data_IF_314301470986
#
_entry.id   IF_314301470986
#
_cell.length_a   1.000
_cell.length_b   1.000
_cell.length_c   1.000
_cell.angle_alpha   90.00
_cell.angle_beta   90.00
_cell.angle_gamma   90.00
#
_symmetry.space_group_name_H-M   'P 1'
#
loop_
_entity.id
_entity.type
_entity.pdbx_description
1 polymer ?
#
# COMPACT_ATOMS: atom_id res chain seq x y z
N UNK A 1 16.61 51.14 -0.04
CA UNK A 1 17.76 50.75 0.52
C UNK A 1 17.65 48.81 0.85
N UNK A 2 18.68 47.74 -0.17
CA UNK A 2 18.26 46.80 0.26
C UNK A 2 19.96 46.33 0.93
N UNK A 3 19.38 45.20 1.67
CA UNK A 3 20.56 44.82 2.73
C UNK A 3 20.97 43.27 1.89
N UNK A 4 22.18 43.21 1.35
CA UNK A 4 22.96 42.78 0.45
C UNK A 4 23.24 41.23 1.59
N UNK A 5 22.42 40.46 1.73
CA UNK A 5 23.13 39.01 2.47
C UNK A 5 23.64 38.20 1.20
N UNK A 6 25.23 38.29 1.87
CA UNK A 6 26.43 36.98 1.38
C UNK A 6 26.09 36.17 2.07
N UNK A 7 25.74 34.90 1.03
CA UNK A 7 25.63 33.31 1.79
C UNK A 7 27.07 32.72 1.27
N UNK A 8 27.72 32.76 2.39
CA UNK A 8 29.23 31.91 2.43
C UNK A 8 28.59 30.40 2.21
N UNK A 9 28.84 30.27 0.67
CA UNK A 9 29.02 28.61 0.46
C UNK A 9 30.37 28.09 1.05
N UNK A 10 29.83 27.00 2.60
CA UNK A 10 31.12 26.21 3.12
C UNK A 10 30.96 24.62 1.96
N UNK A 11 31.54 24.90 1.06
CA UNK A 11 31.30 23.22 0.85
C UNK A 11 32.44 22.35 1.62
N UNK A 12 31.62 21.64 2.83
CA UNK A 12 31.94 20.74 3.32
C UNK A 12 32.33 19.06 2.32
N UNK A 13 33.62 18.83 1.92
CA UNK A 13 33.83 17.53 1.32
C UNK A 13 33.63 16.71 2.84
N UNK A 14 32.55 16.20 2.73
CA UNK A 14 32.28 15.05 3.55
C UNK A 14 32.73 13.65 2.19
N UNK A 15 34.12 13.02 2.67
CA UNK A 15 34.80 11.83 2.39
C UNK A 15 33.28 11.08 2.67
N UNK A 16 32.49 10.57 2.39
CA UNK A 16 31.84 9.88 2.70
C UNK A 16 32.67 8.36 2.43
N UNK A 17 33.01 7.64 3.62
CA UNK A 17 33.69 6.43 3.20
C UNK A 17 32.41 5.61 3.32
N UNK A 18 32.02 4.73 2.28
CA UNK A 18 31.43 4.08 2.15
C UNK A 18 31.56 2.99 2.81
N UNK A 19 31.30 2.94 4.00
CA UNK A 19 31.10 1.09 4.54
C UNK A 19 30.43 0.21 3.89
N UNK A 20 30.75 -0.45 2.72
CA UNK A 20 30.53 -1.33 2.17
C UNK A 20 30.37 -2.35 3.43
N UNK A 21 29.05 -2.44 3.82
CA UNK A 21 28.41 -3.70 4.95
C UNK A 21 28.17 -4.49 3.97
N UNK A 22 29.89 -5.87 4.10
CA UNK A 22 29.65 -6.87 3.28
C UNK A 22 27.83 -7.22 3.16
N UNK A 23 27.09 -7.19 1.73
CA UNK A 23 26.19 -8.33 1.04
C UNK A 23 26.65 -9.67 2.01
N UNK A 24 26.26 -9.82 2.92
CA UNK A 24 26.21 -11.41 3.17
C UNK A 24 24.61 -12.09 2.24
N UNK A 25 24.83 -11.65 0.97
CA UNK A 25 24.38 -12.50 0.05
C UNK A 25 25.29 -13.84 -0.09
N UNK A 26 24.54 -14.48 0.52
CA UNK A 26 25.14 -16.04 0.39
C UNK A 26 24.92 -16.15 -0.88
N UNK A 27 25.96 -15.55 -2.48
CA UNK A 27 25.88 -15.75 -3.47
C UNK A 27 24.92 -17.04 -3.95
N UNK A 28 24.95 -18.37 -3.29
CA UNK A 28 24.93 -19.67 -3.35
C UNK A 28 23.77 -20.22 -2.42
N UNK A 29 22.92 -19.32 -2.05
CA UNK A 29 21.39 -19.39 -1.59
C UNK A 29 20.28 -19.16 -2.52
N UNK A 30 20.41 -19.82 -3.99
CA UNK A 30 19.03 -20.10 -4.76
C UNK A 30 17.89 -19.95 -4.43
N UNK A 31 16.59 -19.63 -4.89
CA UNK A 31 15.30 -19.45 -4.69
C UNK A 31 14.57 -19.48 -5.78
N UNK A 32 13.14 -19.96 -6.02
CA UNK A 32 12.23 -19.39 -6.97
C UNK A 32 12.15 -20.20 -7.73
N UNK A 33 10.63 -20.50 -8.76
CA UNK A 33 10.70 -21.54 -9.57
C UNK A 33 11.94 -21.68 -10.15
N UNK A 34 12.48 -21.13 -10.89
CA UNK A 34 13.62 -20.84 -11.65
C UNK A 34 14.79 -22.31 -10.68
N UNK A 35 14.75 -22.02 -9.94
CA UNK A 35 15.59 -22.61 -9.16
C UNK A 35 14.93 -23.96 -8.44
N UNK A 36 14.85 -24.83 -8.88
CA UNK A 36 13.67 -26.10 -8.44
C UNK A 36 12.33 -25.55 -6.97
N UNK A 37 11.90 -24.79 -7.71
CA UNK A 37 11.60 -24.23 -6.44
C UNK A 37 12.25 -24.19 -4.93
N UNK A 38 13.41 -23.68 -4.79
CA UNK A 38 13.78 -23.40 -3.98
C UNK A 38 13.27 -22.39 -2.73
N UNK A 39 12.91 -22.88 -1.55
CA UNK A 39 12.93 -21.65 -0.24
C UNK A 39 14.08 -21.29 0.30
N UNK A 40 13.84 -20.06 0.86
CA UNK A 40 14.61 -18.94 1.52
C UNK A 40 14.80 -19.56 2.75
N UNK A 41 15.99 -19.80 3.63
CA UNK A 41 15.87 -20.26 5.14
C UNK A 41 14.82 -19.17 5.75
N UNK A 42 14.32 -19.57 7.14
CA UNK A 42 13.37 -19.08 7.85
C UNK A 42 13.74 -17.10 7.98
N UNK A 43 12.45 -16.37 7.78
CA UNK A 43 13.02 -14.87 7.91
C UNK A 43 13.49 -14.28 6.91
N UNK A 44 14.37 -15.23 5.96
CA UNK A 44 14.73 -14.30 4.29
C UNK A 44 13.59 -14.86 3.43
N UNK A 45 13.83 -13.19 2.28
CA UNK A 45 12.81 -12.93 1.40
C UNK A 45 13.53 -13.70 -0.06
N UNK A 46 12.89 -14.18 -0.88
CA UNK A 46 13.08 -14.43 -2.01
C UNK A 46 12.95 -13.61 -3.22
N UNK A 47 14.51 -12.74 -4.04
CA UNK A 47 14.30 -12.10 -4.59
C UNK A 47 13.66 -12.54 -5.93
N UNK A 48 13.09 -11.45 -6.68
CA UNK A 48 12.94 -11.51 -7.87
C UNK A 48 13.92 -12.95 -8.89
N UNK A 49 15.35 -12.15 -8.91
CA UNK A 49 16.05 -12.84 -9.04
C UNK A 49 16.47 -14.04 -8.85
N UNK A 50 16.00 -14.72 -7.70
CA UNK A 50 16.22 -16.22 -7.77
C UNK A 50 16.96 -16.16 -6.64
N UNK A 51 17.44 -15.06 -5.43
CA UNK A 51 18.20 -14.83 -4.35
C UNK A 51 17.58 -15.15 -2.98
N UNK A 52 18.22 -15.34 -2.14
CA UNK A 52 17.72 -15.24 -0.78
C UNK A 52 18.21 -13.91 -0.15
N UNK A 53 17.76 -13.24 0.44
CA UNK A 53 18.66 -12.11 1.50
C UNK A 53 17.24 -11.22 2.22
N UNK A 54 17.42 -10.19 3.06
CA UNK A 54 16.93 -10.06 4.27
C UNK A 54 16.56 -8.08 3.65
N UNK A 55 17.16 -7.46 2.72
CA UNK A 55 17.04 -6.28 2.62
C UNK A 55 15.71 -5.98 1.40
N UNK A 56 15.09 -4.51 1.33
CA UNK A 56 14.28 -4.09 0.39
C UNK A 56 14.17 -4.89 -0.64
N UNK A 57 15.59 -4.81 -1.25
CA UNK A 57 15.55 -4.87 -2.60
C UNK A 57 15.22 -6.66 -3.02
N UNK A 58 15.36 -7.43 -1.79
CA UNK A 58 14.47 -8.93 -1.46
C UNK A 58 13.15 -9.39 -1.55
N UNK A 59 12.87 -8.25 -0.50
CA UNK A 59 11.52 -8.50 0.26
C UNK A 59 10.32 -7.43 -0.10
N UNK A 60 10.53 -6.46 -0.50
CA UNK A 60 9.67 -5.72 -0.97
C UNK A 60 8.93 -6.31 -2.25
N UNK A 61 7.19 -5.75 -2.30
CA UNK A 61 6.47 -6.23 -3.10
C UNK A 61 5.98 -4.72 -3.28
N UNK A 62 4.99 -4.75 -4.77
CA UNK A 62 5.16 -5.65 -5.86
C UNK A 62 6.69 -5.63 -6.43
N UNK A 63 7.02 -6.62 -7.02
CA UNK A 63 8.09 -6.83 -8.23
C UNK A 63 9.06 -7.55 -7.59
N UNK A 64 9.62 -6.94 -6.17
CA UNK A 64 11.16 -7.53 -5.29
C UNK A 64 11.12 -8.73 -5.13
N UNK A 65 9.97 -9.42 -4.64
CA UNK A 65 10.13 -10.95 -3.68
C UNK A 65 9.15 -11.73 -4.34
N UNK A 66 9.23 -12.94 -4.46
CA UNK A 66 8.45 -14.21 -4.84
C UNK A 66 7.98 -14.69 -3.40
N UNK A 67 6.59 -14.04 -2.81
CA UNK A 67 5.97 -14.84 -1.92
C UNK A 67 5.41 -16.48 -1.67
N UNK A 68 6.04 -16.97 -2.51
CA UNK A 68 5.78 -18.44 -2.57
C UNK A 68 7.27 -19.30 -2.10
N UNK A 69 8.32 -18.75 -1.94
CA UNK A 69 9.39 -18.80 -1.98
C UNK A 69 10.21 -18.22 -0.95
N UNK A 70 9.86 -17.15 -0.28
CA UNK A 70 10.55 -16.55 0.89
C UNK A 70 9.28 -15.89 1.89
N UNK A 71 9.76 -15.21 2.51
CA UNK A 71 9.03 -13.88 3.46
C UNK A 71 9.79 -12.88 2.85
N UNK A 72 8.09 -12.04 2.64
CA UNK A 72 8.19 -10.52 1.42
C UNK A 72 7.26 -9.78 3.00
N UNK A 73 7.81 -8.43 2.60
CA UNK A 73 7.08 -7.25 3.59
C UNK A 73 5.56 -7.75 3.42
N UNK A 74 4.96 -7.53 2.62
CA UNK A 74 3.48 -8.05 2.49
C UNK A 74 2.67 -9.57 3.41
N UNK A 75 4.17 -10.30 3.55
CA UNK A 75 3.94 -11.30 4.98
C UNK A 75 3.33 -10.98 6.09
N UNK A 76 3.21 -10.01 6.45
CA UNK A 76 3.00 -9.00 7.60
C UNK A 76 1.39 -9.40 7.97
N UNK A 77 1.08 -9.20 9.27
CA UNK A 77 -0.50 -9.57 9.78
C UNK A 77 -0.57 -8.41 10.43
N UNK A 78 -1.37 -7.01 10.14
CA UNK A 78 -1.98 -6.02 10.97
C UNK A 78 -2.15 -6.45 12.16
N UNK A 79 -2.18 -5.37 13.09
CA UNK A 79 -2.81 -5.62 14.49
C UNK A 79 -4.01 -5.61 14.87
N UNK A 80 -4.70 -4.69 14.01
CA UNK A 80 -6.18 -4.52 14.53
C UNK A 80 -6.88 -5.81 14.92
N UNK A 81 -8.40 -5.64 15.02
CA UNK A 81 -9.58 -7.08 15.17
C UNK A 81 -9.63 -7.86 13.78
N UNK A 82 -10.05 -8.56 13.54
CA UNK A 82 -10.23 -9.33 12.54
C UNK A 82 -11.69 -9.05 11.63
N UNK A 83 -11.44 -8.09 10.21
CA UNK A 83 -12.77 -8.25 9.43
C UNK A 83 -13.98 -8.98 9.21
N UNK A 84 -13.58 -10.41 10.00
CA UNK A 84 -14.37 -11.75 9.69
C UNK A 84 -15.80 -11.01 10.84
N UNK A 85 -15.14 -10.05 11.58
CA UNK A 85 -16.16 -10.14 12.95
C UNK A 85 -17.23 -9.28 12.36
N UNK A 86 -17.17 -8.66 11.35
CA UNK A 86 -18.28 -7.55 11.17
C UNK A 86 -19.28 -7.90 9.55
N UNK A 87 -20.05 -8.26 10.40
CA UNK A 87 -22.12 -7.83 8.82
C UNK A 87 -21.34 -7.33 7.61
N UNK A 88 -21.16 -8.01 6.83
CA UNK A 88 -20.86 -7.34 5.20
C UNK A 88 -22.55 -7.17 4.88
N UNK A 89 -22.64 -6.41 4.36
CA UNK A 89 -23.91 -6.89 3.37
C UNK A 89 -23.46 -5.90 1.53
N UNK A 90 -24.09 -6.97 1.04
CA UNK A 90 -23.79 -7.08 -0.92
C UNK A 90 -24.76 -8.07 -1.23
N UNK A 91 -25.25 -8.01 -2.46
CA UNK A 91 -26.19 -8.57 -2.89
C UNK A 91 -25.35 -9.04 -4.46
N UNK A 92 -26.31 -9.87 -4.89
CA UNK A 92 -26.00 -11.21 -6.10
C UNK A 92 -25.33 -10.26 -7.26
N UNK A 93 -25.32 -8.88 -7.66
CA UNK A 93 -25.34 -8.13 -8.62
C UNK A 93 -23.55 -7.94 -8.76
N UNK A 94 -23.52 -8.02 -9.83
CA UNK A 94 -22.26 -7.85 -10.03
C UNK A 94 -21.96 -5.91 -10.23
N UNK A 95 -21.47 -5.18 -9.34
CA UNK A 95 -21.28 -4.05 -9.62
C UNK A 95 -20.80 -3.26 -10.67
N UNK A 96 -21.60 -1.96 -11.30
CA UNK A 96 -20.45 -1.67 -12.43
C UNK A 96 -19.58 -0.69 -11.64
N UNK A 97 -18.35 -0.18 -12.37
CA UNK A 97 -17.30 0.80 -11.78
C UNK A 97 -17.99 2.13 -11.90
N UNK A 98 -17.71 2.63 -10.56
CA UNK A 98 -18.74 3.97 -10.86
C UNK A 98 -17.25 5.07 -10.79
N UNK A 99 -17.47 5.71 -12.01
CA UNK A 99 -16.69 6.58 -12.66
C UNK A 99 -16.93 7.62 -12.70
N UNK A 100 -18.11 8.25 -12.57
CA UNK A 100 -18.37 9.43 -12.28
C UNK A 100 -19.57 10.17 -11.14
N UNK A 101 -19.32 11.24 -10.88
CA UNK A 101 -19.98 11.73 -9.55
C UNK A 101 -21.74 11.41 -9.59
N UNK A 102 -22.57 11.54 -9.09
CA UNK A 102 -23.78 11.78 -8.69
C UNK A 102 -24.80 12.79 -8.78
N UNK A 103 -24.26 13.65 -8.15
CA UNK A 103 -24.19 15.25 -7.94
C UNK A 103 -23.82 16.18 -8.57
N UNK A 104 -24.74 16.66 -9.67
CA UNK A 104 -24.39 17.85 -10.53
C UNK A 104 -23.20 18.46 -9.63
N UNK A 105 -22.10 19.65 -10.54
CA UNK A 105 -21.15 20.40 -10.24
C UNK A 105 -20.22 19.97 -9.14
N UNK A 106 -20.39 18.52 -8.34
CA UNK A 106 -18.93 18.47 -7.73
C UNK A 106 -18.11 17.77 -8.55
N UNK A 107 -16.92 17.87 -7.93
CA UNK A 107 -15.64 16.79 -8.52
C UNK A 107 -15.01 16.47 -6.95
N UNK A 108 -14.38 14.85 -7.41
CA UNK A 108 -13.78 14.05 -6.50
C UNK A 108 -12.31 13.67 -6.63
N UNK A 109 -11.74 14.62 -6.27
CA UNK A 109 -10.32 14.66 -5.72
C UNK A 109 -10.15 13.48 -4.91
N UNK A 110 -8.71 12.50 -5.72
CA UNK A 110 -8.62 11.14 -5.26
C UNK A 110 -6.92 11.00 -5.12
N UNK A 111 -6.86 10.47 -4.22
CA UNK A 111 -5.01 9.97 -4.24
C UNK A 111 -4.81 8.68 -3.92
N UNK A 112 -4.26 7.96 -4.83
CA UNK A 112 -3.59 6.54 -4.49
C UNK A 112 -2.27 6.33 -4.56
N UNK A 113 -1.97 5.25 -3.95
CA UNK A 113 -0.60 4.83 -3.33
C UNK A 113 -0.06 5.20 -2.06
N UNK A 114 -0.91 6.33 -1.18
CA UNK A 114 -0.72 6.79 -0.03
C UNK A 114 -0.56 5.66 1.50
N UNK A 115 -0.36 6.41 2.45
CA UNK A 115 0.33 7.15 2.44
C UNK A 115 1.75 7.23 2.17
N UNK A 116 2.48 8.55 1.70
CA UNK A 116 3.80 8.48 1.61
C UNK A 116 4.33 10.13 2.32
N UNK A 117 5.81 10.27 2.08
CA UNK A 117 6.61 11.30 2.59
C UNK A 117 5.75 12.27 2.50
N UNK A 118 4.91 12.73 1.29
CA UNK A 118 4.71 14.13 1.01
C UNK A 118 2.86 14.43 1.27
N UNK A 119 2.84 13.58 1.51
CA UNK A 119 0.82 13.05 1.94
C UNK A 119 0.55 14.23 2.97
N UNK A 120 1.44 14.37 4.05
CA UNK A 120 0.95 15.75 5.11
C UNK A 120 1.03 17.26 3.89
N UNK A 121 2.31 17.61 3.21
CA UNK A 121 1.55 18.49 2.47
C UNK A 121 0.33 18.95 1.25
N UNK A 122 0.07 17.53 0.77
CA UNK A 122 -1.54 17.48 0.48
C UNK A 122 -2.09 18.32 1.27
N UNK A 123 -2.30 17.34 2.25
CA UNK A 123 -3.33 17.84 3.28
C UNK A 123 -3.34 19.29 3.34
N UNK A 124 -1.84 19.65 4.02
CA UNK A 124 -2.35 21.23 4.22
C UNK A 124 -2.76 22.02 2.71
N UNK A 125 -2.32 21.77 1.77
CA UNK A 125 -2.73 22.32 0.38
C UNK A 125 -4.61 22.21 0.82
N UNK A 126 -4.86 20.59 1.01
CA UNK A 126 -6.60 20.58 0.68
C UNK A 126 -7.08 21.35 1.90
N UNK A 127 -6.77 21.83 3.23
CA UNK A 127 -7.20 22.37 4.22
C UNK A 127 -6.99 23.86 3.47
N UNK A 128 -5.88 24.29 3.15
CA UNK A 128 -6.19 25.89 2.47
C UNK A 128 -7.04 25.94 1.67
N UNK A 129 -7.81 25.19 0.79
CA UNK A 129 -8.69 25.42 -0.19
C UNK A 129 -9.84 24.88 0.64
N UNK A 130 -10.43 24.66 1.52
CA UNK A 130 -11.34 23.86 2.42
C UNK A 130 -11.83 22.95 1.61
N UNK A 131 -10.71 22.29 0.89
CA UNK A 131 -10.96 21.03 0.04
C UNK A 131 -11.38 19.79 1.27
N UNK A 132 -11.63 18.59 0.42
CA UNK A 132 -11.59 17.38 0.95
C UNK A 132 -11.20 16.24 -0.26
N UNK A 133 -10.59 14.98 0.14
CA UNK A 133 -10.29 14.24 -0.49
C UNK A 133 -10.75 12.65 -0.75
N UNK A 134 -10.38 12.08 -1.51
CA UNK A 134 -10.60 10.74 -0.88
C UNK A 134 -9.30 9.49 -1.32
N UNK A 135 -8.61 9.12 0.18
CA UNK A 135 -7.18 8.21 -0.10
C UNK A 135 -7.47 7.59 -0.29
N UNK A 136 -6.95 6.55 -1.01
CA UNK A 136 -6.80 5.00 -1.27
C UNK A 136 -5.98 4.52 -1.10
N UNK A 137 -6.04 4.02 0.18
CA UNK A 137 -4.42 3.74 1.20
C UNK A 137 -4.33 2.13 0.68
N UNK A 138 -2.76 2.26 0.72
CA UNK A 138 -2.29 0.62 0.79
C UNK A 138 -2.02 0.51 1.79
N UNK A 139 -1.71 -1.36 1.70
CA UNK A 139 -1.34 -1.74 3.00
C UNK A 139 0.18 -1.64 3.48
N UNK A 140 1.17 -2.44 2.84
CA UNK A 140 2.84 -2.67 3.02
C UNK A 140 2.98 -3.36 1.69
N UNK A 141 3.73 -1.78 0.88
CA UNK A 141 4.36 -2.28 -0.36
C UNK A 141 5.41 -1.55 -0.25
N UNK A 142 6.47 -1.40 -1.41
CA UNK A 142 7.54 -0.54 -1.88
C UNK A 142 8.31 -0.34 -0.64
N UNK A 143 8.26 -1.06 0.08
CA UNK A 143 9.37 -1.15 1.32
C UNK A 143 9.34 -0.52 2.78
N UNK A 144 7.75 1.05 2.65
CA UNK A 144 7.10 1.75 3.03
C UNK A 144 6.87 1.44 4.60
N UNK A 145 6.98 0.07 5.00
CA UNK A 145 6.27 -0.58 6.02
C UNK A 145 4.63 -0.78 5.97
N UNK A 146 4.49 -1.35 6.86
CA UNK A 146 2.66 -1.08 7.23
C UNK A 146 1.77 -0.09 7.64
N UNK A 147 0.74 0.45 6.81
CA UNK A 147 0.10 1.25 7.04
C UNK A 147 -0.78 1.51 8.56
N UNK A 148 -0.52 0.74 9.37
CA UNK A 148 -1.28 0.48 10.98
C UNK A 148 0.13 0.71 11.78
N UNK A 149 1.20 1.30 11.35
CA UNK A 149 2.75 1.65 12.02
C UNK A 149 3.31 2.68 11.90
N UNK A 150 4.41 3.42 11.23
CA UNK A 150 4.66 4.50 11.19
C UNK A 150 3.68 5.34 10.61
N UNK A 151 2.88 5.27 10.10
CA UNK A 151 1.98 6.21 9.04
C UNK A 151 0.64 6.16 10.41
N UNK A 152 0.48 6.29 11.18
CA UNK A 152 -0.89 6.21 11.89
C UNK A 152 -1.22 7.66 11.77
N UNK A 153 -0.26 8.50 12.51
CA UNK A 153 -0.95 9.87 12.71
C UNK A 153 -1.27 10.59 11.55
N UNK A 154 -0.58 9.98 10.37
CA UNK A 154 -1.41 10.99 9.02
C UNK A 154 -2.67 10.10 8.75
N UNK A 155 -2.90 9.06 8.76
CA UNK A 155 -3.70 8.29 8.65
C UNK A 155 -4.87 9.19 9.76
N UNK A 156 -4.66 9.21 10.98
CA UNK A 156 -5.42 9.99 11.60
C UNK A 156 -5.96 11.23 11.22
N UNK A 157 -5.18 11.90 11.11
CA UNK A 157 -5.43 13.15 10.13
C UNK A 157 -6.01 13.32 8.89
N UNK A 158 -6.27 12.31 8.01
CA UNK A 158 -7.09 12.20 7.09
C UNK A 158 -8.57 12.58 7.59
N UNK A 159 -8.85 11.63 8.82
CA UNK A 159 -10.38 11.45 8.97
C UNK A 159 -10.47 12.54 10.15
N UNK A 160 -9.80 13.11 10.67
CA UNK A 160 -9.50 14.45 11.63
C UNK A 160 -10.37 15.53 10.94
N UNK A 161 -9.67 15.48 9.50
CA UNK A 161 -9.94 16.83 8.51
C UNK A 161 -11.02 16.64 7.81
N UNK A 162 -11.63 15.53 7.84
CA UNK A 162 -12.63 15.18 7.20
C UNK A 162 -12.88 14.42 5.82
N UNK A 163 -11.49 14.12 5.53
CA UNK A 163 -11.28 13.15 4.61
C UNK A 163 -11.59 11.25 4.02
N UNK A 164 -12.00 11.41 3.35
CA UNK A 164 -12.75 9.70 2.81
C UNK A 164 -10.88 8.98 2.94
N UNK A 165 -11.30 7.61 3.55
CA UNK A 165 -10.76 6.68 3.29
C UNK A 165 -11.03 5.93 2.55
N UNK A 166 -10.32 5.29 1.16
CA UNK A 166 -10.80 4.07 0.76
C UNK A 166 -9.84 3.11 0.76
N UNK A 167 -9.95 1.77 0.59
CA UNK A 167 -8.57 0.60 0.39
C UNK A 167 -8.28 0.93 -1.12
N UNK A 168 -6.72 0.59 -1.45
CA UNK A 168 -5.75 0.11 -2.17
C UNK A 168 -5.29 -1.08 -2.34
N UNK A 169 -5.69 -2.01 -1.86
CA UNK A 169 -5.21 -3.32 -1.44
C UNK A 169 -4.06 -3.32 -0.48
N UNK A 170 -3.17 -4.53 -0.04
CA UNK A 170 -2.27 -4.94 0.32
C UNK A 170 -1.10 -4.28 0.23
N UNK A 171 -0.72 -4.98 -0.76
CA UNK A 171 0.26 -5.63 -1.46
C UNK A 171 0.42 -4.61 -3.26
N UNK A 172 -0.67 -4.01 -3.31
CA UNK A 172 -0.86 -3.57 -4.96
C UNK A 172 -0.73 -4.51 -5.72
N UNK A 173 -1.20 -5.63 -5.67
CA UNK A 173 -1.62 -6.33 -6.88
C UNK A 173 -2.48 -6.19 -8.11
N UNK A 174 -2.14 -6.87 -9.40
CA UNK A 174 -3.10 -6.88 -10.28
C UNK A 174 -4.22 -7.80 -9.81
N UNK A 175 -5.29 -6.92 -9.64
CA UNK A 175 -6.70 -7.95 -8.80
C UNK A 175 -6.73 -8.71 -10.09
N UNK A 176 -6.96 -8.53 -11.20
CA UNK A 176 -7.17 -9.38 -12.08
C UNK A 176 -6.78 -10.80 -12.19
N UNK A 177 -5.33 -10.82 -12.10
CA UNK A 177 -4.20 -12.18 -12.03
C UNK A 177 -4.32 -12.66 -11.31
N UNK A 178 -5.00 -12.17 -10.05
CA UNK A 178 -5.09 -13.28 -8.81
C UNK A 178 -6.42 -14.07 -8.55
N UNK A 179 -6.66 -14.81 -7.59
CA UNK A 179 -7.19 -16.02 -7.37
C UNK A 179 -8.21 -15.20 -6.56
N UNK A 180 -9.49 -15.52 -6.31
CA UNK A 180 -10.80 -14.67 -5.24
C UNK A 180 -10.01 -14.98 -3.76
N UNK A 181 -9.70 -16.04 -3.53
CA UNK A 181 -8.99 -16.40 -2.16
C UNK A 181 -8.10 -14.96 -1.78
N UNK A 182 -6.85 -14.71 -2.78
CA UNK A 182 -5.67 -13.72 -2.64
C UNK A 182 -6.35 -12.50 -2.44
N UNK A 183 -7.34 -11.94 -3.31
CA UNK A 183 -8.01 -10.72 -3.61
C UNK A 183 -9.04 -10.57 -2.34
N UNK A 184 -9.74 -11.38 -1.16
CA UNK A 184 -9.86 -11.08 -0.24
C UNK A 184 -8.46 -11.19 0.88
N UNK A 185 -7.88 -12.19 0.99
CA UNK A 185 -6.91 -11.65 1.91
C UNK A 185 -6.09 -10.20 2.06
N UNK A 186 -6.01 -9.73 0.50
CA UNK A 186 -5.53 -8.39 0.37
C UNK A 186 -7.00 -7.38 0.75
N UNK A 187 -7.70 -7.47 0.65
CA UNK A 187 -8.87 -6.56 1.21
C UNK A 187 -8.34 -6.84 3.12
N UNK A 188 -8.94 -8.19 3.31
CA UNK A 188 -9.02 -7.99 4.87
C UNK A 188 -7.94 -7.41 5.58
N UNK A 189 -6.92 -7.81 4.65
CA UNK A 189 -5.54 -7.33 5.75
C UNK A 189 -5.02 -5.36 5.60
N UNK A 190 -5.36 -4.89 4.19
CA UNK A 190 -5.87 -3.43 4.19
C UNK A 190 -6.87 -3.06 5.50
N UNK A 191 -8.30 -3.84 5.55
CA UNK A 191 -9.02 -3.45 6.27
C UNK A 191 -8.81 -3.51 8.00
N UNK A 192 -8.26 -5.16 8.42
CA UNK A 192 -7.87 -4.97 9.80
C UNK A 192 -6.62 -3.86 10.13
N UNK A 193 -5.87 -3.33 8.66
CA UNK A 193 -4.89 -2.23 9.65
C UNK A 193 -5.64 -1.12 10.13
N UNK A 194 -6.34 -1.02 8.63
CA UNK A 194 -7.71 0.54 9.00
C UNK A 194 -7.97 0.89 10.12
N UNK A 195 -8.86 -0.43 10.28
CA UNK A 195 -9.44 -0.34 11.71
C UNK A 195 -8.37 -0.09 13.02
N UNK A 196 -7.45 -0.72 12.61
CA UNK A 196 -6.46 -1.12 13.89
C UNK A 196 -6.36 0.76 14.57
N UNK A 197 -6.19 2.05 13.55
CA UNK A 197 -5.87 2.78 13.14
C UNK A 197 -7.18 3.59 13.59
N UNK A 198 -8.03 3.59 13.30
CA UNK A 198 -9.17 4.74 12.87
C UNK A 198 -10.31 3.91 13.24
N UNK A 199 -10.71 2.32 13.34
CA UNK A 199 -11.56 1.87 13.99
C UNK A 199 -12.70 1.81 13.10
N UNK A 200 -12.29 2.06 11.73
CA UNK A 200 -13.46 2.10 10.89
C UNK A 200 -12.99 1.28 9.40
N UNK A 201 -14.15 0.44 8.60
CA UNK A 201 -13.62 -0.32 7.59
C UNK A 201 -14.26 0.83 6.37
N UNK A 202 -12.70 0.67 5.54
CA UNK A 202 -13.21 1.38 4.37
C UNK A 202 -14.26 0.49 3.36
N UNK A 203 -15.37 1.28 2.74
CA UNK A 203 -16.24 0.41 2.09
C UNK A 203 -15.85 0.82 0.07
N UNK A 204 -15.32 1.72 0.03
CA UNK A 204 -14.54 1.87 -1.32
C UNK A 204 -13.29 1.56 -1.81
N UNK A 205 -13.08 0.85 -2.61
CA UNK A 205 -11.92 0.55 -3.25
C UNK A 205 -11.39 1.25 -4.44
N UNK A 206 -10.19 1.34 -4.79
CA UNK A 206 -9.83 1.67 -6.18
C UNK A 206 -8.92 0.27 -6.43
N UNK A 207 -9.01 -0.60 -7.51
CA UNK A 207 -8.14 -1.84 -7.90
C UNK A 207 -6.38 -0.85 -8.17
N UNK A 208 -5.27 -1.40 -7.72
CA UNK A 208 -4.17 -1.67 -8.47
C UNK A 208 -4.00 -1.68 -10.13
N UNK A 209 -3.42 -0.30 -10.68
CA UNK A 209 -2.93 -0.51 -12.29
C UNK A 209 -4.89 -0.39 -12.73
N UNK A 210 -5.99 0.29 -12.26
CA UNK A 210 -7.12 0.19 -12.28
C UNK A 210 -7.86 -1.41 -12.90
N UNK A 211 -7.13 -2.26 -12.97
CA UNK A 211 -7.10 -4.10 -13.48
C UNK A 211 -8.00 -4.73 -12.29
N UNK A 212 -9.83 -4.24 -12.91
CA UNK A 212 -10.56 -5.67 -11.98
C UNK A 212 -11.72 -5.71 -12.71
N UNK A 213 -11.61 -6.89 -13.19
CA UNK A 213 -12.41 -8.05 -14.01
C UNK A 213 -13.53 -8.23 -13.41
N UNK A 214 -14.50 -9.23 -14.18
CA UNK A 214 -15.65 -9.13 -13.79
C UNK A 214 -15.79 -10.54 -12.63
N UNK A 215 -14.35 -11.61 -12.53
CA UNK A 215 -14.56 -12.02 -11.19
C UNK A 215 -14.07 -11.39 -10.38
N UNK A 216 -12.99 -10.35 -10.39
CA UNK A 216 -12.81 -9.17 -9.12
C UNK A 216 -13.79 -8.49 -8.64
N UNK A 217 -14.44 -7.81 -9.18
CA UNK A 217 -15.56 -6.89 -8.74
C UNK A 217 -17.08 -7.95 -8.06
N UNK A 218 -16.95 -9.18 -8.73
CA UNK A 218 -18.06 -10.16 -8.11
C UNK A 218 -17.67 -10.14 -6.98
N UNK A 219 -16.23 -10.58 -6.33
CA UNK A 219 -15.67 -10.77 -4.89
C UNK A 219 -15.44 -9.53 -4.20
N UNK A 220 -14.87 -8.07 -5.16
CA UNK A 220 -15.55 -7.07 -4.02
C UNK A 220 -16.82 -6.89 -3.70
N UNK A 221 -17.60 -7.02 -4.30
CA UNK A 221 -18.99 -6.66 -4.02
C UNK A 221 -19.39 -7.76 -2.91
N UNK A 222 -19.22 -9.35 -2.68
CA UNK A 222 -19.36 -9.89 -1.56
C UNK A 222 -18.62 -9.59 -0.66
N UNK A 223 -17.59 -8.66 -0.54
CA UNK A 223 -16.75 -7.87 0.50
C UNK A 223 -17.34 -6.25 0.83
N UNK A 224 -18.46 -6.15 0.68
CA UNK A 224 -19.24 -5.11 0.49
C UNK A 224 -18.56 -3.74 0.26
N UNK A 225 -17.34 -3.84 -0.92
CA UNK A 225 -16.87 -3.38 -1.78
C UNK A 225 -17.69 -2.13 -2.90
N UNK A 226 -17.73 -0.52 -2.96
CA UNK A 226 -17.97 -0.09 -4.04
C UNK A 226 -16.16 0.17 -4.81
N UNK A 227 -16.27 -0.08 -6.07
CA UNK A 227 -15.43 -0.40 -7.14
C UNK A 227 -14.91 1.31 -7.59
N UNK A 228 -14.10 2.06 -7.41
CA UNK A 228 -13.93 3.39 -8.46
C UNK A 228 -12.46 3.14 -9.66
N UNK A 229 -13.28 3.77 -10.59
CA UNK A 229 -12.26 4.50 -11.44
C UNK A 229 -12.25 6.02 -11.59
#
# INVERSE_FOLDING_TARGET
MHPKVILAVFTALLQLTSAHLPLTSNQNLRCGKEHKNHKCPAQMCCSVAGYCGTTEAYCSVPGNCQEKFGMCDSNKTPKGPSPADFKRIYDNRIPAVIKQCKKPRTLALTFDDGPAARTHEILDVLAEYDARGTFFLGGNFNGRGSIDEGWTPVVKRMIMEGHQIGSHTWSHPNMSAISSHERKVQMQKTERAILNVVGKMPTFMRAPMVACNRGCRKDMNKLGYHVVN
#
